data_IF_794563864985
#
_entry.id   IF_794563864985
#
_cell.length_a   1.000
_cell.length_b   1.000
_cell.length_c   1.000
_cell.angle_alpha   90.00
_cell.angle_beta   90.00
_cell.angle_gamma   90.00
#
_symmetry.space_group_name_H-M   'P 1'
#
loop_
_entity.id
_entity.type
_entity.pdbx_description
1 polymer ?
#
# COMPACT_ATOMS: atom_id res chain seq x y z
N UNK A 1 19.34 -2.83 28.18
CA UNK A 1 19.36 -3.63 27.01
C UNK A 1 18.42 -3.56 26.07
N UNK A 2 17.33 -4.32 26.39
CA UNK A 2 16.22 -4.86 25.06
C UNK A 2 15.61 -3.44 24.44
N UNK A 3 15.68 -1.92 25.62
CA UNK A 3 15.39 -0.93 25.03
C UNK A 3 15.71 -0.24 23.90
N UNK A 4 17.26 -0.07 24.01
CA UNK A 4 18.20 0.04 23.01
C UNK A 4 18.08 -0.91 21.31
N UNK A 5 17.90 -2.36 21.62
CA UNK A 5 18.07 -2.69 20.63
C UNK A 5 16.80 -2.88 19.81
N UNK A 6 15.44 -2.74 20.23
CA UNK A 6 14.22 -2.16 19.48
C UNK A 6 14.21 -0.66 19.04
N UNK A 7 14.77 -0.01 19.41
CA UNK A 7 15.44 1.60 18.85
C UNK A 7 16.41 1.20 17.68
N UNK A 8 16.93 0.53 17.76
CA UNK A 8 18.12 0.18 16.49
C UNK A 8 16.88 -0.56 15.43
N UNK A 9 17.10 -1.37 15.87
CA UNK A 9 15.42 -2.12 14.77
C UNK A 9 14.94 -1.20 14.34
N UNK A 10 13.77 -0.28 15.26
CA UNK A 10 13.27 0.80 14.23
C UNK A 10 13.78 1.73 13.46
N UNK A 11 14.82 1.61 13.89
CA UNK A 11 15.89 2.70 13.10
C UNK A 11 16.46 2.12 12.03
N UNK A 12 16.81 0.94 11.65
CA UNK A 12 17.07 -0.02 10.70
C UNK A 12 15.81 -0.03 9.51
N UNK A 13 14.58 -0.53 10.19
CA UNK A 13 13.38 -0.23 9.37
C UNK A 13 13.11 1.11 8.49
N UNK A 14 13.43 2.11 9.30
CA UNK A 14 13.04 3.39 9.10
C UNK A 14 13.93 3.94 7.58
N UNK A 15 15.80 3.64 8.12
CA UNK A 15 16.44 3.44 7.22
C UNK A 15 16.33 3.14 5.84
N UNK A 16 16.15 1.33 5.70
CA UNK A 16 15.19 0.77 4.68
C UNK A 16 14.25 0.92 4.00
N UNK A 17 13.23 1.83 4.65
CA UNK A 17 11.90 2.49 4.38
C UNK A 17 11.84 3.91 3.36
N UNK A 18 13.25 4.63 4.19
CA UNK A 18 13.20 5.79 2.91
C UNK A 18 14.47 5.59 2.14
N UNK A 19 15.21 4.17 1.66
CA UNK A 19 16.12 3.85 0.91
C UNK A 19 15.09 3.44 0.07
N UNK A 20 14.07 2.55 0.34
CA UNK A 20 13.24 1.64 -0.53
C UNK A 20 11.82 3.25 -1.10
N UNK A 21 11.83 4.11 -0.69
CA UNK A 21 10.90 4.94 -0.90
C UNK A 21 11.50 6.05 -1.93
N UNK A 22 12.92 6.31 -1.99
CA UNK A 22 13.66 6.93 -2.57
C UNK A 22 14.01 6.18 -4.14
N UNK A 23 14.25 4.91 -3.99
CA UNK A 23 14.20 3.71 -5.06
C UNK A 23 12.78 3.94 -5.79
N UNK A 24 11.54 4.05 -5.35
CA UNK A 24 10.89 3.89 -5.90
C UNK A 24 9.87 4.78 -6.51
N UNK A 25 10.47 6.32 -5.82
CA UNK A 25 10.41 7.54 -7.04
C UNK A 25 11.35 7.32 -7.73
N UNK A 26 12.84 6.80 -8.06
CA UNK A 26 13.36 7.03 -8.96
C UNK A 26 13.10 6.25 -10.28
N UNK A 27 12.12 4.85 -10.10
CA UNK A 27 11.58 4.08 -10.69
C UNK A 27 10.42 5.11 -11.77
N UNK A 28 9.58 5.66 -10.40
CA UNK A 28 8.39 6.31 -11.31
C UNK A 28 8.91 7.31 -12.10
N UNK A 29 9.96 8.30 -11.90
CA UNK A 29 10.71 8.99 -13.01
C UNK A 29 10.68 8.60 -14.17
N UNK A 30 11.85 7.53 -13.80
CA UNK A 30 12.05 6.19 -14.79
C UNK A 30 10.69 6.10 -15.66
N UNK A 31 9.59 5.62 -15.40
CA UNK A 31 8.65 4.91 -15.84
C UNK A 31 7.89 6.97 -16.32
N UNK A 32 7.90 7.95 -15.97
CA UNK A 32 7.51 9.01 -16.71
C UNK A 32 8.06 9.59 -17.64
N UNK A 33 9.65 9.54 -17.68
CA UNK A 33 10.42 9.42 -18.38
C UNK A 33 10.17 8.90 -19.96
N UNK A 34 10.22 7.53 -19.79
CA UNK A 34 9.07 6.47 -20.92
C UNK A 34 8.56 6.97 -21.35
N UNK A 35 7.45 7.29 -20.52
CA UNK A 35 5.89 7.83 -21.20
C UNK A 35 6.41 9.16 -22.01
N UNK A 36 6.92 10.21 -21.50
CA UNK A 36 7.13 11.39 -22.27
C UNK A 36 7.42 10.87 -23.33
N UNK A 37 8.73 10.62 -23.44
CA UNK A 37 9.66 10.23 -24.93
C UNK A 37 8.60 9.13 -25.71
N UNK A 38 7.65 8.52 -25.67
CA UNK A 38 6.58 7.74 -25.98
C UNK A 38 5.74 8.63 -26.65
N UNK A 39 5.54 9.65 -25.86
CA UNK A 39 4.46 10.46 -26.71
C UNK A 39 4.72 11.59 -27.28
N UNK A 40 6.47 11.68 -27.36
CA UNK A 40 7.12 12.84 -28.33
C UNK A 40 7.61 11.93 -29.52
N UNK A 41 8.07 11.21 -29.46
CA UNK A 41 8.31 10.22 -31.06
C UNK A 41 6.62 9.94 -31.77
N UNK A 42 5.74 9.49 -30.92
CA UNK A 42 4.59 9.22 -31.59
C UNK A 42 4.02 10.80 -32.26
N UNK A 43 4.29 11.88 -31.14
CA UNK A 43 3.69 13.22 -32.41
C UNK A 43 4.13 13.48 -33.22
N UNK A 44 5.47 13.44 -33.35
CA UNK A 44 6.67 13.76 -34.66
C UNK A 44 6.58 12.63 -35.23
N UNK A 45 6.11 11.25 -35.82
CA UNK A 45 5.81 10.47 -36.48
C UNK A 45 4.54 10.51 -36.80
N UNK A 46 3.74 11.55 -36.40
CA UNK A 46 2.02 11.66 -36.93
C UNK A 46 1.47 10.50 -36.41
N UNK A 47 1.97 9.28 -35.57
CA UNK A 47 0.79 8.26 -35.30
C UNK A 47 0.17 8.74 -34.32
N UNK A 48 -1.04 9.46 -34.54
CA UNK A 48 -1.99 10.24 -33.42
C UNK A 48 -2.80 8.79 -32.86
N UNK A 49 -3.50 8.00 -33.61
CA UNK A 49 -4.20 7.24 -33.14
C UNK A 49 -3.81 6.31 -32.01
N UNK A 50 -2.40 5.30 -31.99
CA UNK A 50 -1.41 4.88 -31.49
C UNK A 50 -1.08 5.61 -30.41
N UNK A 51 -0.66 6.70 -30.51
CA UNK A 51 -0.84 8.10 -29.50
C UNK A 51 -2.32 8.30 -28.82
N UNK A 52 -3.51 8.02 -28.92
CA UNK A 52 -4.53 7.79 -28.18
C UNK A 52 -4.92 6.55 -27.57
N UNK A 53 -3.93 5.28 -27.95
CA UNK A 53 -3.93 4.28 -27.37
C UNK A 53 -3.26 3.96 -26.40
N UNK A 54 -2.07 4.97 -26.42
CA UNK A 54 -1.11 5.15 -25.14
C UNK A 54 -1.44 5.66 -24.22
N UNK A 55 -2.56 6.73 -24.31
CA UNK A 55 -3.41 7.53 -23.15
C UNK A 55 -4.67 6.87 -22.27
N UNK A 56 -4.85 5.88 -22.77
CA UNK A 56 -5.88 5.54 -22.25
C UNK A 56 -6.13 5.19 -20.48
N UNK A 57 -6.96 5.06 -19.85
CA UNK A 57 -7.79 5.67 -18.71
C UNK A 57 -6.87 3.50 -18.47
N UNK A 58 -7.51 3.09 -19.09
CA UNK A 58 -6.63 0.98 -18.72
C UNK A 58 -5.01 1.33 -18.61
N UNK A 59 -4.52 1.85 -18.99
CA UNK A 59 -2.99 2.44 -18.78
C UNK A 59 -2.80 2.51 -17.08
N UNK A 60 -3.55 3.75 -17.21
CA UNK A 60 -3.79 4.15 -15.38
C UNK A 60 -4.19 3.19 -14.58
N UNK A 61 -5.33 2.30 -14.85
CA UNK A 61 -5.00 1.26 -13.59
C UNK A 61 -4.22 0.26 -13.53
N UNK A 62 -3.21 0.04 -14.78
CA UNK A 62 -2.65 -1.12 -14.97
C UNK A 62 -1.39 -0.26 -13.75
N UNK A 63 -1.27 0.47 -14.44
CA UNK A 63 -0.26 1.43 -13.04
C UNK A 63 -0.40 1.56 -11.88
N UNK A 64 -2.00 1.75 -11.82
CA UNK A 64 -2.16 1.26 -10.30
C UNK A 64 -2.07 0.29 -10.14
N UNK A 65 -2.23 -0.59 -10.23
CA UNK A 65 -2.25 -2.55 -9.82
C UNK A 65 -0.42 -2.36 -9.22
N UNK A 66 0.33 -2.11 -10.69
CA UNK A 66 1.64 -2.40 -10.08
C UNK A 66 2.66 -1.29 -9.20
N UNK A 67 1.54 -0.35 -8.78
CA UNK A 67 2.10 0.68 -7.49
C UNK A 67 1.13 -0.30 -6.72
N UNK A 68 0.14 -0.77 -5.99
CA UNK A 68 -0.26 -1.79 -5.28
C UNK A 68 0.87 -2.84 -5.06
N UNK A 69 1.29 -3.68 -6.05
CA UNK A 69 2.36 -4.49 -5.93
C UNK A 69 3.93 -4.26 -5.30
N UNK A 70 3.96 -3.07 -6.07
CA UNK A 70 5.44 -2.21 -5.55
C UNK A 70 5.01 -1.86 -4.07
N UNK A 71 4.18 -1.55 -3.60
CA UNK A 71 3.49 -1.26 -2.58
C UNK A 71 3.42 -2.26 -1.25
N UNK A 72 2.71 -3.31 -1.51
CA UNK A 72 2.75 -4.69 -0.39
C UNK A 72 3.90 -5.42 -0.69
N UNK A 73 5.02 -5.45 -1.85
CA UNK A 73 6.15 -6.09 -1.60
C UNK A 73 6.92 -4.92 -0.53
N UNK A 74 7.26 -3.80 -0.73
CA UNK A 74 8.47 -2.92 -0.10
C UNK A 74 7.50 -2.78 1.27
N UNK A 75 6.32 -2.99 1.46
CA UNK A 75 5.65 -2.89 3.07
C UNK A 75 6.00 -4.12 3.55
N UNK A 76 5.73 -5.56 3.18
CA UNK A 76 6.17 -6.80 3.62
C UNK A 76 7.47 -6.94 3.79
N UNK A 77 8.31 -6.56 3.04
CA UNK A 77 9.77 -6.76 3.25
C UNK A 77 9.67 -6.13 5.02
N UNK A 78 9.61 -4.86 5.30
CA UNK A 78 9.79 -3.81 6.46
C UNK A 78 9.15 -4.57 7.21
N UNK A 79 7.48 -5.00 7.31
CA UNK A 79 6.59 -5.81 8.22
C UNK A 79 6.40 -7.22 7.72
N UNK A 80 7.26 -8.00 7.60
CA UNK A 80 6.99 -9.39 7.34
C UNK A 80 6.13 -10.25 7.93
N UNK A 81 5.90 -10.53 9.07
CA UNK A 81 4.62 -11.07 10.03
C UNK A 81 3.48 -10.16 10.38
N UNK A 82 3.21 -9.08 9.51
CA UNK A 82 2.35 -8.28 9.19
C UNK A 82 0.71 -9.16 8.83
N UNK A 83 0.70 -9.71 7.94
CA UNK A 83 -0.28 -10.53 7.78
C UNK A 83 -0.91 -11.39 8.68
N UNK A 84 -0.28 -12.17 9.20
CA UNK A 84 -0.09 -13.15 10.01
C UNK A 84 -0.99 -12.54 11.73
N UNK A 85 -0.05 -11.50 12.11
CA UNK A 85 -0.45 -10.37 13.29
C UNK A 85 -1.60 -9.72 12.92
N UNK A 86 -1.78 -9.29 12.22
CA UNK A 86 -3.68 -8.75 11.24
C UNK A 86 -4.63 -9.95 11.61
N UNK A 87 -4.52 -11.09 10.96
CA UNK A 87 -5.19 -11.76 10.88
C UNK A 87 -5.71 -12.37 12.29
N UNK A 88 -4.69 -12.64 13.41
CA UNK A 88 -5.08 -12.64 14.51
C UNK A 88 -5.57 -11.86 15.56
N UNK A 89 -5.82 -10.74 15.19
CA UNK A 89 -6.67 -9.68 15.28
C UNK A 89 -8.28 -10.15 15.53
N UNK A 90 -8.72 -11.14 14.73
CA UNK A 90 -10.23 -11.79 14.52
C UNK A 90 -10.30 -13.11 15.30
N UNK A 91 -11.42 -13.49 15.58
CA UNK A 91 -11.83 -14.86 15.96
C UNK A 91 -10.98 -16.08 15.19
N UNK A 92 -10.69 -17.14 15.66
CA UNK A 92 -10.27 -17.96 15.27
C UNK A 92 -10.99 -18.16 13.62
N UNK A 93 -12.42 -18.39 14.22
CA UNK A 93 -13.52 -18.96 13.41
C UNK A 93 -13.91 -17.67 12.00
N UNK A 94 -13.15 -16.48 11.99
CA UNK A 94 -13.47 -15.92 11.46
C UNK A 94 -12.13 -15.78 10.72
N UNK A 95 -10.79 -16.51 10.73
CA UNK A 95 -10.03 -16.34 10.20
C UNK A 95 -10.07 -16.35 8.74
N UNK A 96 -9.35 -16.08 7.83
CA UNK A 96 -9.34 -16.15 6.29
C UNK A 96 -7.99 -16.83 6.34
N UNK A 97 -8.08 -18.31 6.67
CA UNK A 97 -6.79 -19.22 6.53
C UNK A 97 -6.04 -18.99 5.62
N UNK A 98 -4.81 -18.14 6.18
CA UNK A 98 -3.61 -17.41 5.53
C UNK A 98 -2.72 -18.35 4.79
N UNK A 99 -3.42 -19.42 3.64
CA UNK A 99 -2.94 -20.22 2.65
C UNK A 99 -2.65 -19.31 1.54
N UNK A 100 -1.33 -18.84 1.53
CA UNK A 100 -0.82 -18.50 0.36
C UNK A 100 -0.89 -16.88 -0.23
N UNK A 101 -1.17 -15.88 0.71
CA UNK A 101 -1.80 -14.38 -0.03
C UNK A 101 -0.30 -13.46 0.47
N UNK A 102 0.80 -13.39 -0.56
CA UNK A 102 1.99 -12.95 -0.79
C UNK A 102 1.25 -11.25 -1.46
N UNK A 103 0.25 -11.34 -0.85
CA UNK A 103 -0.18 -9.70 -1.19
C UNK A 103 -1.00 -9.20 -0.66
N UNK A 104 -1.41 -8.07 -0.19
CA UNK A 104 -2.24 -7.50 0.54
C UNK A 104 -3.75 -7.18 -0.05
N UNK A 105 -4.75 -7.68 0.70
CA UNK A 105 -5.99 -6.89 0.58
C UNK A 105 -6.34 -5.68 0.88
N UNK A 106 -7.03 -5.05 -0.11
CA UNK A 106 -7.75 -3.63 0.00
C UNK A 106 -7.79 -3.07 1.47
N UNK A 107 -8.21 -4.37 2.42
CA UNK A 107 -8.47 -3.93 3.93
C UNK A 107 -7.02 -3.84 4.27
N UNK A 108 -6.59 -4.97 4.12
CA UNK A 108 -5.16 -4.76 4.67
C UNK A 108 -4.23 -3.49 4.40
N UNK A 109 -4.02 -2.90 3.09
CA UNK A 109 -3.79 -1.84 2.64
C UNK A 109 -4.02 -0.87 3.41
N UNK A 110 -5.39 -0.79 3.99
CA UNK A 110 -5.49 0.62 4.59
C UNK A 110 -5.12 0.70 5.49
N UNK A 111 -4.92 -1.11 6.49
CA UNK A 111 -3.99 -0.26 7.40
C UNK A 111 -2.83 -0.74 7.88
N UNK A 112 -2.10 -1.39 6.52
CA UNK A 112 -0.35 -0.60 6.11
C UNK A 112 -0.40 0.22 6.16
N UNK A 113 -1.30 1.64 5.23
CA UNK A 113 -1.20 2.85 5.45
C UNK A 113 -1.14 3.66 6.95
N UNK A 114 -1.97 2.86 7.79
CA UNK A 114 -1.86 3.77 8.98
C UNK A 114 -0.90 3.31 9.82
N UNK A 115 -0.29 2.16 9.51
CA UNK A 115 0.73 1.56 10.46
C UNK A 115 1.95 2.09 9.70
N UNK A 116 2.03 2.97 8.31
CA UNK A 116 3.30 4.17 8.18
C UNK A 116 2.60 5.20 8.98
N UNK A 117 2.44 5.50 9.72
CA UNK A 117 1.14 6.84 9.91
C UNK A 117 0.72 7.37 9.11
N UNK A 118 0.32 6.88 8.30
CA UNK A 118 -1.50 7.83 7.46
C UNK A 118 -2.28 7.50 7.78
N UNK A 119 -2.74 8.05 9.00
CA UNK A 119 -4.19 8.15 9.50
C UNK A 119 -5.27 8.69 8.81
N UNK A 120 -5.11 10.06 8.28
CA UNK A 120 -6.50 10.44 8.00
C UNK A 120 -6.76 9.72 6.26
N UNK A 121 -8.02 9.58 6.28
CA UNK A 121 -8.99 9.28 5.77
C UNK A 121 -9.16 9.31 3.97
N UNK A 122 -8.31 10.86 3.76
CA UNK A 122 -8.29 11.27 2.64
C UNK A 122 -7.30 11.09 2.39
N UNK A 123 -6.37 10.92 2.61
CA UNK A 123 -4.79 10.40 2.38
C UNK A 123 -4.44 9.06 1.84
N UNK A 124 -5.16 8.49 2.68
CA UNK A 124 -6.12 7.13 2.61
C UNK A 124 -6.58 7.01 1.05
N UNK A 125 -7.79 7.52 0.82
CA UNK A 125 -8.94 7.48 0.22
C UNK A 125 -8.09 7.46 -1.58
N UNK A 126 -7.13 8.71 -1.40
CA UNK A 126 -6.38 9.04 -2.48
C UNK A 126 -5.20 8.17 -3.02
N UNK A 127 -4.80 7.55 -2.42
CA UNK A 127 -3.70 6.72 -2.50
C UNK A 127 -4.57 5.43 -2.78
N UNK A 128 -5.85 4.90 -2.16
CA UNK A 128 -6.26 3.70 -2.85
C UNK A 128 -7.44 3.48 -3.93
N UNK A 129 -7.18 5.26 -4.57
CA UNK A 129 -8.24 5.60 -5.50
C UNK A 129 -9.51 5.46 -5.27
N UNK A 130 -10.12 5.73 -3.72
CA UNK A 130 -11.73 5.40 -3.38
C UNK A 130 -11.89 6.18 -2.60
N UNK A 131 -13.05 6.83 -2.57
CA UNK A 131 -14.09 8.04 -1.71
C UNK A 131 -13.81 7.79 -0.22
N UNK A 132 -13.40 8.62 0.47
CA UNK A 132 -13.44 9.21 2.12
C UNK A 132 -14.71 7.76 2.48
N UNK A 133 -15.52 7.99 1.81
CA UNK A 133 -16.75 7.16 2.56
C UNK A 133 -16.25 5.71 2.47
N UNK A 134 -16.38 5.34 1.13
CA UNK A 134 -15.45 3.87 1.13
C UNK A 134 -14.48 3.89 1.94
N UNK A 135 -13.72 4.28 1.88
CA UNK A 135 -12.50 4.13 3.04
C UNK A 135 -13.22 3.72 4.64
N UNK A 136 -14.19 4.82 4.62
CA UNK A 136 -14.68 4.43 6.44
C UNK A 136 -15.20 3.83 6.39
N UNK A 137 -16.37 2.90 5.23
CA UNK A 137 -17.19 1.71 5.24
C UNK A 137 -16.21 0.14 5.31
N UNK A 138 -14.85 0.25 4.79
CA UNK A 138 -13.76 -0.43 5.14
C UNK A 138 -13.69 -0.44 6.46
N UNK A 139 -13.40 0.88 7.10
CA UNK A 139 -12.85 0.39 8.51
C UNK A 139 -13.63 0.13 9.53
N UNK A 140 -14.62 0.51 9.21
CA UNK A 140 -16.24 0.66 10.19
C UNK A 140 -16.61 -1.45 9.97
N UNK A 141 -16.29 -1.85 9.00
CA UNK A 141 -16.73 -3.54 8.29
C UNK A 141 -15.54 -4.36 9.00
N UNK A 142 -14.33 -3.55 9.15
CA UNK A 142 -13.10 -4.21 10.04
C UNK A 142 -13.46 -4.49 11.75
N UNK A 143 -13.70 -3.35 12.07
CA UNK A 143 -14.20 -3.14 13.74
C UNK A 143 -15.10 -3.25 13.70
N UNK A 144 -15.92 -3.76 13.17
CA UNK A 144 -17.08 -5.02 13.66
C UNK A 144 -17.20 -6.27 13.65
N UNK A 145 -15.91 -6.76 12.66
CA UNK A 145 -15.25 -8.31 12.97
C UNK A 145 -13.89 -8.40 13.98
N UNK A 146 -14.04 -7.17 14.89
CA UNK A 146 -13.03 -7.48 15.62
C UNK A 146 -13.21 -8.26 16.94
N UNK A 147 -12.05 -8.97 17.57
CA UNK A 147 -12.21 -9.35 18.66
C UNK A 147 -12.26 -8.56 19.83
N UNK A 148 -11.34 -7.64 19.66
CA UNK A 148 -11.16 -6.71 20.43
C UNK A 148 -11.54 -5.39 20.88
N UNK A 149 -11.43 -4.47 21.52
CA UNK A 149 -12.01 -3.36 21.80
C UNK A 149 -12.05 -2.47 20.36
N UNK A 150 -12.82 -1.41 19.93
CA UNK A 150 -12.67 -0.77 18.29
C UNK A 150 -11.12 0.37 18.54
N UNK A 151 -11.09 0.73 20.23
CA UNK A 151 -10.14 1.81 20.59
C UNK A 151 -8.90 1.70 20.38
N UNK A 152 -8.46 0.13 20.53
CA UNK A 152 -7.61 -0.47 20.68
C UNK A 152 -6.93 -0.92 19.49
N UNK A 153 -7.58 -1.05 18.32
CA UNK A 153 -7.17 -1.97 17.17
C UNK A 153 -6.03 -0.76 16.36
N UNK A 154 -6.72 0.50 16.47
CA UNK A 154 -5.23 1.19 15.77
C UNK A 154 -4.61 1.00 15.98
N UNK A 155 -4.26 0.76 17.41
CA UNK A 155 -2.95 0.96 18.50
C UNK A 155 -1.90 -0.21 18.12
N UNK A 156 -2.81 -1.04 18.50
CA UNK A 156 -2.67 -2.94 18.20
C UNK A 156 -2.12 -2.87 16.54
N UNK A 157 -2.54 -1.98 15.58
CA UNK A 157 -2.01 -1.94 14.36
C UNK A 157 -0.66 -1.43 14.17
N UNK A 158 -0.60 -0.47 14.84
CA UNK A 158 0.63 0.73 14.99
C UNK A 158 2.12 -0.41 15.85
N UNK A 159 1.49 -1.30 16.57
CA UNK A 159 2.82 -2.40 17.41
C UNK A 159 2.60 -3.30 15.98
N UNK A 160 2.64 -3.89 15.33
CA UNK A 160 2.49 -4.73 14.69
C UNK A 160 3.50 -4.59 13.79
#
# INVERSE_FOLDING_TARGET
MQSNMKLNEANKIKDEYIGCSFYLNAEYISKLKKLYKGIERKIISRQFDSLRQSVNESVLESERKSMYSDFDETFLKLFSHFIDSYEQLFEPTTQRRSMLNEHLTTEMRIFALIRLGIQDSKRIAKFLNYSVHTINTYKTRVKNKLWIENDLFEQKIMEI
#
